data_IF_120128648040
#
_entry.id   IF_120128648040
#
_cell.length_a   1.000
_cell.length_b   1.000
_cell.length_c   1.000
_cell.angle_alpha   90.00
_cell.angle_beta   90.00
_cell.angle_gamma   90.00
#
_symmetry.space_group_name_H-M   'P 1'
#
loop_
_entity.id
_entity.type
_entity.pdbx_description
1 polymer ?
#
# COMPACT_ATOMS: atom_id res chain seq x y z
N UNK A 1 -68.49 49.05 4.09
CA UNK A 1 -67.25 48.99 3.50
C UNK A 1 -65.99 49.19 4.03
N UNK A 2 -65.55 50.41 5.07
CA UNK A 2 -64.03 50.39 5.63
C UNK A 2 -63.73 49.44 6.12
N UNK A 3 -64.62 48.30 7.15
CA UNK A 3 -64.63 47.43 8.30
C UNK A 3 -63.61 46.04 6.98
N UNK A 4 -64.12 46.10 6.15
CA UNK A 4 -63.63 44.88 4.60
C UNK A 4 -62.36 45.58 4.24
N UNK A 5 -62.48 46.79 3.75
CA UNK A 5 -61.15 47.36 3.40
C UNK A 5 -59.62 47.04 4.12
N UNK A 6 -60.23 47.16 5.60
CA UNK A 6 -58.78 46.72 6.42
C UNK A 6 -58.38 45.61 6.16
N UNK A 7 -59.20 44.67 6.22
CA UNK A 7 -59.01 43.26 6.35
C UNK A 7 -58.64 42.47 5.53
N UNK A 8 -58.82 42.92 4.65
CA UNK A 8 -58.00 42.69 2.76
C UNK A 8 -56.42 43.51 3.64
N UNK A 9 -56.12 44.52 3.89
CA UNK A 9 -55.10 45.04 3.98
C UNK A 9 -54.13 44.28 4.73
N UNK A 10 -54.20 44.17 6.02
CA UNK A 10 -54.12 43.45 7.35
C UNK A 10 -53.50 41.66 6.87
N UNK A 11 -54.49 40.95 5.88
CA UNK A 11 -54.15 39.84 5.22
C UNK A 11 -53.39 40.01 4.36
N UNK A 12 -53.28 41.09 3.23
CA UNK A 12 -52.06 41.47 2.35
C UNK A 12 -51.12 41.33 2.94
N UNK A 13 -50.71 42.55 3.97
CA UNK A 13 -49.42 42.66 4.67
C UNK A 13 -48.72 40.89 5.57
N UNK A 14 -49.53 40.80 5.99
CA UNK A 14 -49.15 39.41 6.51
C UNK A 14 -49.15 38.57 5.76
N UNK A 15 -49.40 38.04 4.87
CA UNK A 15 -48.69 37.22 3.38
C UNK A 15 -47.51 37.98 2.81
N UNK A 16 -47.21 39.03 2.89
CA UNK A 16 -45.48 39.63 2.25
C UNK A 16 -44.93 39.28 3.71
N UNK A 17 -44.69 39.20 4.53
CA UNK A 17 -43.94 39.58 5.58
C UNK A 17 -43.84 37.79 5.78
N UNK A 18 -44.86 36.91 5.64
CA UNK A 18 -44.56 35.67 5.59
C UNK A 18 -43.87 35.48 3.91
N UNK A 19 -43.83 35.54 3.18
CA UNK A 19 -42.80 35.77 1.79
C UNK A 19 -41.90 36.09 2.20
N UNK A 20 -41.19 37.30 2.73
CA UNK A 20 -40.25 38.21 2.84
C UNK A 20 -39.46 36.88 3.55
N UNK A 21 -39.84 36.41 5.05
CA UNK A 21 -39.17 35.67 5.76
C UNK A 21 -38.51 34.45 5.46
N UNK A 22 -39.59 33.72 4.41
CA UNK A 22 -39.00 32.74 3.68
C UNK A 22 -38.00 32.90 2.73
N UNK A 23 -38.09 34.04 2.18
CA UNK A 23 -37.18 34.27 0.82
C UNK A 23 -35.95 34.63 1.74
N UNK A 24 -35.65 35.11 3.12
CA UNK A 24 -34.46 35.47 3.92
C UNK A 24 -34.13 34.32 4.09
N UNK A 25 -34.62 33.40 4.65
CA UNK A 25 -34.30 31.57 5.20
C UNK A 25 -33.19 31.20 3.91
N UNK A 26 -34.25 30.79 2.82
CA UNK A 26 -33.87 30.33 1.63
C UNK A 26 -32.08 31.10 1.02
N UNK A 27 -32.05 32.41 1.74
CA UNK A 27 -30.98 32.87 1.01
C UNK A 27 -29.88 32.78 2.23
N UNK A 28 -30.14 32.71 3.29
CA UNK A 28 -28.95 32.15 4.08
C UNK A 28 -28.55 30.77 3.84
N UNK A 29 -29.40 29.74 3.44
CA UNK A 29 -29.38 28.31 3.45
C UNK A 29 -28.42 28.40 1.91
N UNK A 30 -28.12 28.77 1.02
CA UNK A 30 -27.52 29.13 0.19
C UNK A 30 -26.14 29.81 0.05
N UNK A 31 -26.21 31.03 0.75
CA UNK A 31 -24.84 31.13 1.44
C UNK A 31 -24.20 30.51 2.31
N UNK A 32 -24.58 29.83 3.01
CA UNK A 32 -23.95 29.01 4.06
C UNK A 32 -23.10 27.58 3.41
N UNK A 33 -24.35 27.27 2.50
CA UNK A 33 -23.80 26.19 1.37
C UNK A 33 -22.48 26.50 0.88
N UNK A 34 -22.43 27.63 0.09
CA UNK A 34 -21.63 28.16 -0.72
C UNK A 34 -20.25 28.92 0.37
N UNK A 35 -20.60 28.91 0.89
CA UNK A 35 -19.34 29.10 2.07
C UNK A 35 -18.35 28.39 2.59
N UNK A 36 -19.33 26.90 2.90
CA UNK A 36 -19.07 25.28 2.80
C UNK A 36 -18.11 25.11 1.94
N UNK A 37 -18.46 24.88 0.72
CA UNK A 37 -17.69 24.72 -0.38
C UNK A 37 -16.51 25.67 -0.78
N UNK A 38 -17.08 26.92 -0.66
CA UNK A 38 -15.57 27.42 -0.98
C UNK A 38 -14.13 27.21 -0.10
N UNK A 39 -14.92 27.10 1.51
CA UNK A 39 -13.67 26.41 2.82
C UNK A 39 -13.14 25.21 2.02
N UNK A 40 -13.69 24.25 1.46
CA UNK A 40 -13.18 23.18 1.03
C UNK A 40 -12.52 22.84 -0.61
N UNK A 41 -12.45 23.63 -1.26
CA UNK A 41 -11.98 24.45 -2.71
C UNK A 41 -10.52 24.98 -1.88
N UNK A 42 -10.75 26.09 -0.88
CA UNK A 42 -9.19 26.78 -0.01
C UNK A 42 -8.80 25.43 0.17
N UNK A 43 -9.03 24.25 0.95
CA UNK A 43 -8.29 23.19 2.19
C UNK A 43 -7.87 22.51 0.41
N UNK A 44 -8.47 22.00 -0.29
CA UNK A 44 -7.87 21.29 -1.48
C UNK A 44 -6.94 21.80 -2.15
N UNK A 45 -6.67 23.44 -2.47
CA UNK A 45 -5.49 23.60 -3.19
C UNK A 45 -4.62 24.10 -1.97
N UNK A 46 -4.46 24.21 -0.77
CA UNK A 46 -3.61 24.00 0.12
C UNK A 46 -2.81 22.80 0.36
N UNK A 47 -3.57 21.49 0.13
CA UNK A 47 -2.90 20.17 0.45
C UNK A 47 -2.52 20.12 -1.53
N UNK A 48 -2.87 20.51 -2.47
CA UNK A 48 -2.28 20.26 -4.02
C UNK A 48 -0.85 20.95 -3.80
N UNK A 49 -0.61 22.15 -3.39
CA UNK A 49 0.18 22.90 -3.37
C UNK A 49 1.57 22.77 -2.71
N UNK A 50 1.00 22.09 -1.19
CA UNK A 50 2.22 21.28 -0.40
C UNK A 50 2.61 20.01 -1.06
N UNK A 51 1.84 19.15 -1.49
CA UNK A 51 1.49 17.99 -2.60
C UNK A 51 3.04 18.74 -3.69
N UNK A 52 2.77 19.69 -4.58
CA UNK A 52 3.44 20.21 -5.44
C UNK A 52 5.27 20.38 -4.86
N UNK A 53 4.83 21.28 -3.98
CA UNK A 53 6.24 21.78 -3.17
C UNK A 53 7.32 20.63 -3.11
N UNK A 54 6.68 19.42 -2.38
CA UNK A 54 7.34 17.98 -1.82
C UNK A 54 7.48 17.51 -3.21
N UNK A 55 7.13 17.46 -3.70
CA UNK A 55 7.56 16.34 -5.42
C UNK A 55 8.71 17.18 -5.86
N UNK A 56 8.76 18.66 -5.68
CA UNK A 56 9.11 19.44 -6.86
C UNK A 56 10.79 19.21 -6.03
N UNK A 57 10.82 19.32 -4.53
CA UNK A 57 12.00 19.25 -3.80
C UNK A 57 12.26 18.11 -3.91
N UNK A 58 11.54 16.70 -4.09
CA UNK A 58 12.40 15.12 -4.15
C UNK A 58 12.94 15.04 -5.54
N UNK A 59 12.20 16.03 -6.54
CA UNK A 59 12.71 15.53 -7.63
C UNK A 59 14.04 16.31 -7.78
N UNK A 60 14.21 17.68 -7.77
CA UNK A 60 15.87 18.28 -7.35
C UNK A 60 16.70 17.71 -6.93
N UNK A 61 16.47 16.56 -5.82
CA UNK A 61 17.59 16.20 -5.11
C UNK A 61 17.87 14.80 -5.77
N UNK A 62 17.31 14.32 -7.04
CA UNK A 62 17.70 13.57 -8.07
C UNK A 62 18.23 14.57 -8.99
N UNK A 63 19.53 14.67 -8.97
CA UNK A 63 20.35 15.31 -9.95
C UNK A 63 21.15 14.43 -11.20
N UNK A 64 20.33 14.85 -12.43
CA UNK A 64 19.90 14.23 -13.50
C UNK A 64 21.78 13.50 -14.07
N UNK A 65 22.71 13.72 -13.46
CA UNK A 65 23.94 13.26 -13.16
C UNK A 65 24.82 12.04 -13.20
N UNK A 66 24.11 11.07 -12.52
CA UNK A 66 24.14 9.86 -12.54
C UNK A 66 23.31 8.20 -13.07
N UNK A 67 22.61 9.05 -14.17
CA UNK A 67 22.13 8.02 -14.84
C UNK A 67 22.33 7.71 -16.55
N UNK A 68 23.63 6.50 -16.79
CA UNK A 68 24.41 6.37 -17.65
C UNK A 68 22.91 6.60 -19.06
N UNK A 69 23.66 6.90 -20.65
CA UNK A 69 22.69 6.85 -21.38
C UNK A 69 23.23 5.34 -22.14
N UNK A 70 21.72 4.88 -22.12
CA UNK A 70 21.80 3.97 -22.61
C UNK A 70 21.31 4.25 -24.06
N UNK A 71 21.84 4.35 -25.17
CA UNK A 71 21.33 4.21 -26.59
C UNK A 71 20.50 2.87 -27.33
N UNK A 72 18.43 3.21 -26.88
CA UNK A 72 18.04 2.11 -27.81
C UNK A 72 17.13 3.08 -28.35
N UNK A 73 17.25 3.71 -28.94
CA UNK A 73 16.74 4.79 -30.01
C UNK A 73 16.55 3.22 -31.18
N UNK A 74 15.37 3.44 -32.12
CA UNK A 74 14.79 2.76 -32.93
C UNK A 74 13.05 1.99 -32.73
N UNK A 75 13.60 0.61 -32.27
CA UNK A 75 13.05 -0.23 -32.43
C UNK A 75 11.65 -0.69 -31.90
N UNK A 76 10.59 0.51 -30.93
CA UNK A 76 9.88 0.53 -30.24
C UNK A 76 8.54 1.61 -31.12
N UNK A 77 9.11 2.50 -31.46
CA UNK A 77 8.37 3.29 -32.77
C UNK A 77 7.43 2.67 -33.38
N UNK A 78 8.03 2.11 -34.43
CA UNK A 78 7.65 1.35 -35.49
C UNK A 78 6.83 -0.06 -35.05
N UNK A 79 6.99 -0.49 -33.69
CA UNK A 79 5.93 -1.39 -33.22
C UNK A 79 4.37 -1.05 -32.57
N UNK A 80 4.57 0.39 -31.91
CA UNK A 80 3.56 0.65 -31.70
C UNK A 80 2.50 1.31 -32.57
N UNK A 81 2.88 1.99 -33.87
CA UNK A 81 1.82 2.25 -34.82
C UNK A 81 1.20 1.33 -35.35
N UNK A 82 2.18 0.15 -35.39
CA UNK A 82 1.01 -0.75 -36.34
C UNK A 82 0.22 -1.42 -35.28
N UNK A 83 0.07 -1.11 -34.23
CA UNK A 83 -0.47 -1.88 -32.42
C UNK A 83 -1.72 -0.89 -32.77
N UNK A 84 -1.45 0.11 -32.81
CA UNK A 84 -2.44 1.31 -32.74
C UNK A 84 -3.52 1.89 -33.67
N UNK A 85 -3.32 1.85 -34.97
CA UNK A 85 -4.34 2.06 -36.70
C UNK A 85 -4.69 0.61 -36.47
N UNK A 86 -5.10 -0.55 -35.73
CA UNK A 86 -6.18 -1.66 -35.77
C UNK A 86 -6.70 -1.69 -34.34
N UNK A 87 -6.77 -0.42 -33.96
CA UNK A 87 -8.23 -0.47 -32.43
C UNK A 87 -8.78 0.94 -33.08
N UNK A 88 -8.18 1.52 -34.01
CA UNK A 88 -8.93 2.64 -34.15
C UNK A 88 -10.49 2.57 -35.38
N UNK A 89 -10.32 1.76 -36.16
CA UNK A 89 -11.15 1.36 -36.71
C UNK A 89 -12.65 0.27 -36.53
N UNK A 90 -12.84 0.30 -35.26
CA UNK A 90 -13.51 -0.40 -34.51
C UNK A 90 -15.13 0.92 -34.24
N UNK A 91 -14.42 2.06 -33.87
CA UNK A 91 -15.01 3.34 -33.21
C UNK A 91 -15.42 4.28 -34.49
N UNK A 92 -15.30 3.79 -35.77
CA UNK A 92 -16.24 4.46 -36.94
C UNK A 92 -17.41 4.16 -37.04
N UNK A 93 -18.59 4.05 -35.94
CA UNK A 93 -20.10 4.23 -36.30
C UNK A 93 -21.57 3.85 -35.57
N UNK A 94 -22.12 4.48 -34.70
CA UNK A 94 -23.18 3.58 -34.01
C UNK A 94 -23.20 4.04 -32.77
N UNK A 95 -24.11 5.30 -32.43
CA UNK A 95 -24.49 5.08 -30.89
C UNK A 95 -24.11 4.46 -29.84
N UNK A 96 -23.16 5.26 -28.35
CA UNK A 96 -23.65 4.71 -26.95
C UNK A 96 -22.93 3.59 -26.95
N UNK A 97 -22.61 2.78 -25.32
CA UNK A 97 -21.89 3.99 -24.34
C UNK A 97 -20.49 3.75 -23.91
N UNK A 98 -19.84 5.52 -24.15
CA UNK A 98 -19.21 5.41 -23.37
C UNK A 98 -19.41 5.80 -21.96
N UNK A 99 -19.47 4.29 -21.37
CA UNK A 99 -19.29 4.62 -19.56
C UNK A 99 -18.35 3.24 -19.38
N UNK A 100 -17.74 2.77 -20.08
CA UNK A 100 -16.75 1.67 -19.77
C UNK A 100 -15.28 2.02 -19.62
N UNK A 101 -14.96 3.52 -20.24
CA UNK A 101 -13.89 4.13 -20.64
C UNK A 101 -13.01 4.90 -19.26
N UNK A 102 -13.69 5.39 -18.71
CA UNK A 102 -13.18 6.12 -17.51
C UNK A 102 -12.75 5.64 -16.37
N UNK A 103 -13.17 4.27 -16.06
CA UNK A 103 -12.53 3.87 -14.81
C UNK A 103 -11.32 3.02 -15.40
N UNK A 104 -11.02 2.44 -16.77
CA UNK A 104 -10.00 1.24 -16.99
C UNK A 104 -9.41 1.90 -16.92
N UNK A 105 -8.33 3.06 -17.62
CA UNK A 105 -7.21 3.69 -17.72
C UNK A 105 -6.34 3.80 -16.70
N UNK A 106 -7.04 4.06 -15.08
CA UNK A 106 -6.29 4.52 -13.98
C UNK A 106 -6.35 3.27 -13.01
N UNK A 107 -7.21 2.12 -13.36
CA UNK A 107 -7.26 0.88 -12.77
C UNK A 107 -5.97 0.08 -13.14
N UNK A 108 -5.31 -0.11 -14.69
CA UNK A 108 -4.45 -0.53 -15.27
C UNK A 108 -2.99 -0.13 -14.56
N UNK A 109 -2.97 1.07 -14.46
CA UNK A 109 -1.81 1.64 -13.60
C UNK A 109 -1.88 1.38 -12.65
N UNK A 110 -3.00 1.77 -11.44
CA UNK A 110 -2.53 1.02 -9.96
C UNK A 110 -2.54 -0.63 -9.86
N UNK A 111 -3.40 -1.37 -10.84
CA UNK A 111 -2.61 -2.58 -10.88
C UNK A 111 -1.60 -2.51 -10.66
N UNK A 112 -0.69 -2.38 -11.71
CA UNK A 112 0.90 -2.37 -11.83
C UNK A 112 1.77 -1.82 -10.73
N UNK A 113 1.32 -0.86 -10.33
CA UNK A 113 1.71 -0.27 -8.72
C UNK A 113 1.47 -1.77 -7.75
N UNK A 114 0.19 -1.65 -7.49
CA UNK A 114 -0.04 -2.87 -6.71
C UNK A 114 1.11 -3.95 -6.30
N UNK A 115 1.24 -4.71 -8.44
CA UNK A 115 2.25 -5.81 -7.82
C UNK A 115 3.77 -5.31 -7.79
N UNK A 116 4.04 -3.96 -8.30
CA UNK A 116 5.59 -3.90 -7.76
C UNK A 116 5.60 -3.39 -6.54
N UNK A 117 4.57 -2.77 -5.49
CA UNK A 117 4.75 -2.55 -4.10
C UNK A 117 4.66 -3.99 -3.42
N UNK A 118 3.48 -5.06 -3.79
CA UNK A 118 3.72 -6.44 -3.11
C UNK A 118 5.53 -6.60 -3.08
N UNK A 119 5.81 -7.11 -4.61
CA UNK A 119 7.19 -7.90 -4.75
C UNK A 119 8.39 -6.39 -4.20
N UNK A 120 8.33 -5.57 -3.80
CA UNK A 120 9.57 -4.96 -2.75
C UNK A 120 9.19 -5.03 -1.13
N UNK A 121 7.68 -4.99 -0.45
CA UNK A 121 7.79 -5.66 0.05
C UNK A 121 7.79 -7.08 0.68
N UNK A 122 7.20 -8.00 -0.37
CA UNK A 122 7.73 -9.22 -0.23
C UNK A 122 9.19 -9.07 0.03
N UNK A 123 10.26 -8.59 -0.82
CA UNK A 123 11.94 -8.55 -0.65
C UNK A 123 11.93 -8.04 0.73
N UNK A 124 11.67 -6.58 1.24
CA UNK A 124 12.01 -6.61 2.54
C UNK A 124 11.47 -7.59 3.61
N UNK A 125 10.33 -8.17 3.96
CA UNK A 125 9.61 -9.59 4.66
C UNK A 125 10.78 -10.17 4.43
N UNK A 126 11.38 -10.70 3.52
CA UNK A 126 12.27 -12.13 3.44
C UNK A 126 13.71 -11.52 4.14
N UNK A 127 14.29 -10.65 3.86
CA UNK A 127 15.42 -9.99 4.61
C UNK A 127 15.40 -9.73 5.65
N UNK A 128 13.96 -8.67 6.37
CA UNK A 128 13.86 -8.87 8.09
C UNK A 128 14.02 -10.48 8.29
N UNK A 129 13.32 -11.09 8.17
CA UNK A 129 13.08 -12.58 8.31
C UNK A 129 14.53 -13.18 8.15
N UNK A 130 15.39 -13.05 7.46
CA UNK A 130 16.80 -13.72 7.13
C UNK A 130 17.61 -13.52 8.22
N UNK A 131 17.41 -11.99 8.71
CA UNK A 131 18.28 -11.18 9.70
C UNK A 131 17.74 -11.76 10.96
N UNK A 132 16.53 -12.01 11.24
CA UNK A 132 16.16 -12.08 12.28
C UNK A 132 16.46 -13.48 12.46
N UNK A 133 16.34 -14.54 11.99
CA UNK A 133 17.14 -16.29 11.85
C UNK A 133 18.07 -16.37 11.88
N UNK A 134 19.08 -15.30 11.62
CA UNK A 134 20.75 -15.27 11.80
C UNK A 134 20.84 -15.57 12.99
N UNK A 135 20.40 -14.13 13.58
CA UNK A 135 20.72 -14.48 14.90
C UNK A 135 20.37 -14.78 15.92
N UNK A 136 19.03 -15.50 15.70
CA UNK A 136 18.54 -16.57 16.41
C UNK A 136 19.55 -17.75 16.52
N UNK A 137 19.99 -17.86 14.99
CA UNK A 137 20.58 -19.13 14.76
C UNK A 137 22.25 -19.17 15.09
N UNK A 138 22.71 -17.82 15.77
CA UNK A 138 23.39 -17.45 16.14
C UNK A 138 23.82 -17.75 17.78
N UNK A 139 22.63 -17.05 18.36
CA UNK A 139 22.59 -17.29 19.69
C UNK A 139 22.62 -18.22 20.05
N UNK A 140 21.61 -19.22 19.55
CA UNK A 140 21.31 -20.81 19.87
C UNK A 140 22.76 -21.50 20.02
N UNK A 141 23.84 -21.18 19.00
CA UNK A 141 24.96 -21.90 18.85
C UNK A 141 26.25 -21.12 19.67
N UNK A 142 25.77 -19.89 20.49
CA UNK A 142 26.64 -19.26 21.51
C UNK A 142 26.33 -19.71 22.83
N UNK A 143 24.97 -20.25 23.13
CA UNK A 143 24.53 -20.87 24.02
C UNK A 143 24.99 -22.09 24.23
N UNK A 144 24.89 -23.14 22.87
CA UNK A 144 25.29 -24.47 23.48
C UNK A 144 26.90 -24.40 23.65
N UNK A 145 27.74 -23.21 23.24
CA UNK A 145 29.31 -22.95 23.41
C UNK A 145 29.29 -22.74 24.87
N UNK A 146 28.77 -21.90 25.84
CA UNK A 146 28.20 -21.19 26.67
C UNK A 146 28.18 -22.58 27.45
N UNK A 147 27.36 -23.78 27.62
CA UNK A 147 26.90 -24.83 28.65
C UNK A 147 28.22 -25.73 28.40
N UNK A 148 28.39 -25.71 26.87
CA UNK A 148 30.15 -26.63 27.06
C UNK A 148 31.29 -26.26 27.45
N UNK A 149 31.22 -24.84 27.49
CA UNK A 149 32.10 -24.27 28.66
C UNK A 149 32.09 -24.18 30.15
N UNK A 150 31.04 -24.06 31.02
CA UNK A 150 30.88 -24.45 31.75
C UNK A 150 31.13 -25.94 32.18
N UNK A 151 30.64 -26.81 31.52
CA UNK A 151 31.13 -28.13 31.41
C UNK A 151 32.91 -28.47 32.33
N UNK A 152 33.39 -27.55 31.42
CA UNK A 152 34.45 -27.64 32.32
C UNK A 152 35.57 -26.68 32.81
N UNK A 153 35.12 -26.33 33.83
CA UNK A 153 35.27 -25.29 35.11
C UNK A 153 36.99 -25.67 35.42
N UNK A 154 38.07 -24.85 34.99
CA UNK A 154 39.20 -25.06 35.48
C UNK A 154 40.33 -26.02 34.25
N UNK A 155 39.75 -26.83 33.34
CA UNK A 155 40.71 -27.00 32.38
C UNK A 155 41.74 -26.11 32.02
N UNK A 156 42.99 -26.78 31.73
CA UNK A 156 44.25 -25.95 31.55
C UNK A 156 44.32 -25.37 30.05
N UNK A 157 43.29 -26.44 29.66
CA UNK A 157 43.01 -25.87 27.98
C UNK A 157 41.58 -25.61 27.46
N UNK A 158 41.08 -24.61 28.80
CA UNK A 158 39.62 -24.24 28.45
C UNK A 158 39.97 -22.77 27.32
N UNK A 159 39.35 -22.62 26.24
CA UNK A 159 39.32 -21.56 25.27
C UNK A 159 38.28 -21.21 24.86
N UNK A 160 38.05 -19.66 25.24
CA UNK A 160 36.94 -18.84 24.57
C UNK A 160 36.41 -19.57 23.16
N UNK A 161 35.20 -20.03 23.02
CA UNK A 161 35.12 -20.16 21.57
C UNK A 161 33.59 -19.34 21.03
N UNK A 162 33.08 -18.79 21.77
CA UNK A 162 32.74 -17.70 21.46
C UNK A 162 32.79 -17.06 20.25
N UNK A 163 34.11 -16.53 19.84
CA UNK A 163 34.54 -16.00 18.68
C UNK A 163 34.32 -16.26 17.47
N UNK A 164 34.37 -17.48 17.21
CA UNK A 164 33.99 -18.50 16.23
C UNK A 164 32.91 -18.24 15.56
N UNK A 165 32.14 -17.83 16.30
CA UNK A 165 30.59 -18.08 15.36
C UNK A 165 30.18 -16.78 14.81
N UNK A 166 29.90 -16.52 14.24
CA UNK A 166 29.61 -15.33 12.95
C UNK A 166 28.74 -15.59 11.86
N UNK A 167 28.27 -14.87 11.29
CA UNK A 167 26.97 -15.06 10.20
C UNK A 167 27.25 -16.31 8.94
N UNK A 168 28.51 -16.29 8.94
CA UNK A 168 29.07 -17.47 7.45
C UNK A 168 29.39 -18.79 8.51
N UNK A 169 29.25 -18.95 9.87
CA UNK A 169 29.70 -20.25 10.68
C UNK A 169 28.57 -20.44 11.26
N UNK A 170 27.70 -20.06 11.68
CA UNK A 170 26.72 -20.37 12.83
C UNK A 170 26.13 -21.71 12.65
N UNK A 171 25.61 -21.80 11.34
CA UNK A 171 25.23 -23.37 10.29
C UNK A 171 25.94 -24.19 9.70
N UNK A 172 27.39 -24.08 9.59
CA UNK A 172 28.80 -24.59 9.02
C UNK A 172 29.48 -26.02 9.76
N UNK A 173 28.57 -26.70 10.53
CA UNK A 173 29.63 -27.69 11.49
C UNK A 173 31.21 -27.60 11.19
N UNK A 174 31.55 -27.97 9.72
CA UNK A 174 32.81 -28.02 9.66
C UNK A 174 33.31 -27.04 9.63
N UNK A 175 32.74 -25.89 9.37
CA UNK A 175 33.83 -24.51 9.25
C UNK A 175 33.70 -23.87 10.84
N UNK A 176 32.75 -24.26 11.81
CA UNK A 176 32.81 -24.38 13.27
C UNK A 176 34.05 -25.29 13.87
N UNK A 177 34.45 -26.49 13.17
CA UNK A 177 35.36 -27.42 13.62
C UNK A 177 36.70 -26.97 13.73
N UNK A 178 36.89 -26.56 12.03
CA UNK A 178 38.01 -26.07 11.56
C UNK A 178 38.78 -24.61 12.75
N UNK A 179 37.81 -24.10 12.78
CA UNK A 179 38.30 -22.45 13.22
C UNK A 179 38.13 -22.78 14.61
N UNK A 180 37.83 -23.53 15.41
CA UNK A 180 37.91 -24.20 17.02
C UNK A 180 39.06 -25.14 17.02
N UNK A 181 39.79 -25.98 16.16
CA UNK A 181 40.62 -26.48 15.79
C UNK A 181 41.86 -25.57 16.00
N UNK A 182 41.43 -24.58 14.95
CA UNK A 182 42.69 -23.71 14.94
C UNK A 182 43.09 -22.72 16.24
N UNK A 183 41.96 -22.68 16.81
CA UNK A 183 41.81 -21.40 18.37
C UNK A 183 42.72 -22.36 19.23
N UNK A 184 42.17 -24.08 19.24
CA UNK A 184 42.67 -24.42 20.56
C UNK A 184 43.95 -25.01 20.37
N UNK A 185 44.19 -25.15 19.15
CA UNK A 185 46.28 -25.32 18.78
C UNK A 185 46.74 -24.17 18.97
N UNK A 186 46.11 -23.08 18.19
CA UNK A 186 47.20 -21.88 19.03
C UNK A 186 47.25 -21.47 20.34
N UNK A 187 46.00 -21.70 21.07
CA UNK A 187 46.22 -21.61 22.41
C UNK A 187 47.47 -22.25 23.08
N UNK A 188 46.95 -23.77 23.04
CA UNK A 188 47.65 -25.13 23.27
C UNK A 188 49.47 -24.53 23.12
N UNK A 189 49.52 -24.00 22.02
CA UNK A 189 51.20 -23.24 21.53
C UNK A 189 51.66 -22.50 22.48
N UNK A 190 50.73 -21.56 22.51
CA UNK A 190 51.38 -19.98 23.54
C UNK A 190 50.96 -20.66 25.08
N UNK A 191 50.81 -21.97 25.25
CA UNK A 191 51.05 -22.06 27.08
C UNK A 191 51.69 -23.17 26.98
N UNK A 192 52.18 -23.81 26.13
CA UNK A 192 53.58 -24.73 25.93
C UNK A 192 52.68 -26.30 26.46
N UNK A 193 51.26 -26.16 25.98
CA UNK A 193 50.62 -27.46 26.22
C UNK A 193 50.99 -28.71 25.22
N UNK A 194 51.68 -29.90 25.53
CA UNK A 194 52.29 -30.79 25.12
C UNK A 194 51.14 -32.08 24.58
N UNK A 195 50.24 -32.35 26.02
CA UNK A 195 49.42 -33.13 25.76
C UNK A 195 47.88 -33.24 25.59
N UNK A 196 47.02 -33.61 24.74
CA UNK A 196 45.77 -33.46 24.43
C UNK A 196 44.72 -32.99 25.63
N UNK A 197 44.25 -32.02 25.91
CA UNK A 197 43.19 -31.98 26.88
C UNK A 197 42.01 -32.64 27.14
N UNK A 198 41.11 -32.12 27.65
CA UNK A 198 39.68 -32.92 27.95
C UNK A 198 39.20 -31.86 27.40
N UNK A 199 39.03 -31.03 27.64
CA UNK A 199 38.20 -30.04 26.40
C UNK A 199 38.56 -30.11 25.11
N UNK A 200 40.13 -30.28 24.26
CA UNK A 200 39.96 -30.49 23.12
C UNK A 200 39.78 -31.57 22.67
N UNK A 201 39.90 -32.95 23.75
CA UNK A 201 39.30 -33.96 23.30
C UNK A 201 37.76 -33.95 23.32
N UNK A 202 37.26 -33.63 24.02
CA UNK A 202 35.78 -33.25 23.65
C UNK A 202 35.28 -32.61 22.88
N UNK A 203 36.24 -31.35 22.50
CA UNK A 203 35.68 -30.16 21.33
C UNK A 203 35.81 -31.26 19.71
N UNK A 204 36.70 -31.72 19.75
CA UNK A 204 37.07 -32.35 18.48
C UNK A 204 37.17 -33.78 17.92
N UNK A 205 37.57 -34.64 18.99
CA UNK A 205 37.49 -36.03 18.43
C UNK A 205 36.31 -36.73 19.21
N UNK A 206 36.00 -36.72 20.23
CA UNK A 206 34.62 -37.26 20.86
C UNK A 206 33.38 -37.05 20.62
N UNK A 207 32.74 -37.62 19.40
CA UNK A 207 31.11 -37.83 18.64
C UNK A 207 30.60 -37.61 20.29
N UNK A 208 29.74 -36.53 20.61
CA UNK A 208 29.32 -36.43 21.63
C UNK A 208 28.05 -35.23 21.76
N UNK A 209 27.36 -34.81 22.82
CA UNK A 209 26.66 -33.43 22.70
C UNK A 209 27.36 -32.58 22.75
N UNK A 210 28.40 -32.50 23.15
CA UNK A 210 29.77 -31.16 22.79
C UNK A 210 30.75 -30.81 21.69
N UNK A 211 30.18 -31.95 20.69
CA UNK A 211 31.08 -32.08 19.84
C UNK A 211 30.74 -30.70 18.54
N UNK A 212 31.95 -30.37 18.44
CA UNK A 212 31.90 -28.41 17.92
C UNK A 212 31.40 -28.71 16.36
N UNK A 213 31.36 -29.82 15.98
CA UNK A 213 31.21 -29.78 14.37
C UNK A 213 29.28 -30.11 14.45
N UNK A 214 28.88 -30.53 15.47
CA UNK A 214 28.04 -30.91 15.73
C UNK A 214 26.95 -29.22 15.85
N UNK A 215 27.25 -28.25 16.35
CA UNK A 215 26.87 -27.33 16.69
C UNK A 215 26.58 -26.22 15.28
N UNK A 216 26.61 -26.71 14.18
CA UNK A 216 26.37 -25.79 13.32
C UNK A 216 24.90 -26.50 12.27
N UNK A 217 24.14 -28.28 13.23
CA UNK A 217 23.17 -28.46 13.21
C UNK A 217 22.21 -28.10 13.56
N UNK A 218 22.30 -27.58 15.00
CA UNK A 218 21.65 -26.94 15.97
C UNK A 218 21.52 -25.29 15.32
N UNK A 219 22.05 -24.49 14.73
CA UNK A 219 21.87 -22.91 14.68
C UNK A 219 21.23 -23.46 13.19
N UNK A 220 21.72 -24.35 12.28
CA UNK A 220 20.83 -24.16 11.44
C UNK A 220 18.98 -24.67 11.79
N UNK A 221 19.04 -25.42 12.23
CA UNK A 221 18.02 -25.62 12.84
C UNK A 221 16.99 -24.79 13.40
N UNK A 222 17.33 -24.25 14.28
CA UNK A 222 17.19 -22.85 15.06
C UNK A 222 16.97 -21.80 13.77
N UNK A 223 17.76 -21.53 12.77
CA UNK A 223 17.73 -20.73 11.95
C UNK A 223 16.35 -21.00 10.98
N UNK A 224 16.43 -22.52 10.31
CA UNK A 224 15.23 -22.81 9.80
C UNK A 224 13.76 -22.76 10.09
N UNK A 225 13.65 -22.87 12.11
CA UNK A 225 12.61 -22.96 12.21
C UNK A 225 12.09 -21.54 12.55
N UNK A 226 13.09 -20.42 13.06
CA UNK A 226 12.68 -19.07 13.36
C UNK A 226 12.54 -18.48 11.72
N UNK A 227 13.01 -18.78 10.72
CA UNK A 227 12.71 -18.32 9.18
C UNK A 227 11.27 -18.57 9.10
N UNK A 228 11.00 -20.01 9.17
CA UNK A 228 9.87 -20.50 8.69
C UNK A 228 8.64 -19.88 9.41
N UNK A 229 9.00 -19.42 11.00
CA UNK A 229 7.80 -18.84 11.19
C UNK A 229 7.97 -17.34 11.16
N UNK A 230 8.55 -16.58 11.03
CA UNK A 230 8.57 -14.97 11.28
C UNK A 230 8.19 -14.57 9.18
N UNK A 231 8.65 -15.27 8.61
CA UNK A 231 8.45 -15.34 6.95
C UNK A 231 7.04 -14.67 6.38
N UNK A 232 6.19 -15.92 7.06
CA UNK A 232 4.55 -15.79 7.00
C UNK A 232 3.83 -14.85 7.55
N UNK A 233 4.81 -14.18 8.64
CA UNK A 233 4.11 -13.06 9.54
C UNK A 233 4.20 -11.81 9.18
N UNK A 234 5.64 -11.76 8.36
CA UNK A 234 6.15 -10.48 7.98
C UNK A 234 6.12 -10.18 6.29
N UNK A 235 5.72 -11.38 5.93
CA UNK A 235 5.12 -11.18 4.52
C UNK A 235 3.18 -10.97 4.33
N UNK A 236 2.23 -11.47 5.44
CA UNK A 236 1.13 -11.01 5.96
C UNK A 236 1.32 -9.36 6.29
N UNK A 237 2.09 -8.83 6.82
CA UNK A 237 1.84 -7.65 7.73
C UNK A 237 2.21 -6.93 6.60
N UNK A 238 3.63 -6.83 5.69
CA UNK A 238 4.26 -5.79 4.88
C UNK A 238 3.35 -5.64 3.76
N UNK A 239 2.35 -7.37 3.12
CA UNK A 239 1.58 -7.21 2.12
C UNK A 239 0.13 -6.59 2.63
N UNK A 240 -0.36 -6.54 3.71
CA UNK A 240 -1.46 -6.35 4.64
C UNK A 240 -1.36 -4.72 4.16
N UNK A 241 -0.27 -4.01 4.57
CA UNK A 241 -0.23 -2.77 4.62
C UNK A 241 0.02 -2.45 3.35
N UNK A 242 0.17 -2.90 2.19
CA UNK A 242 -0.04 -2.31 0.55
C UNK A 242 -1.36 -2.24 0.50
N UNK A 243 -2.15 -3.52 0.88
CA UNK A 243 -2.97 -3.41 0.52
C UNK A 243 -4.03 -2.71 1.07
N UNK A 244 -4.10 -2.05 2.37
CA UNK A 244 -4.75 -1.36 3.16
C UNK A 244 -4.59 -0.12 2.38
N UNK A 245 -3.27 0.37 2.02
CA UNK A 245 -3.10 1.36 1.09
C UNK A 245 -3.74 1.49 0.10
N UNK A 246 -3.51 0.41 -0.84
CA UNK A 246 -4.78 0.05 -2.44
C UNK A 246 -5.95 0.48 -1.88
N UNK A 247 -6.73 -0.35 -0.91
CA UNK A 247 -7.82 -0.23 -0.54
C UNK A 247 -8.56 1.34 -0.29
N UNK A 248 -7.94 1.91 0.11
CA UNK A 248 -8.29 3.27 0.64
C UNK A 248 -8.35 4.12 -1.06
N UNK A 249 -6.93 4.13 -1.91
CA UNK A 249 -6.90 4.40 -3.47
C UNK A 249 -8.16 4.25 -4.22
N UNK A 250 -8.46 2.76 -3.73
CA UNK A 250 -10.02 2.09 -4.62
C UNK A 250 -10.69 2.99 -4.31
N UNK A 251 -11.60 3.38 -3.18
CA UNK A 251 -12.42 3.78 -2.62
C UNK A 251 -12.41 5.57 -2.86
N UNK A 252 -11.17 5.78 -3.07
CA UNK A 252 -11.50 7.62 -3.05
C UNK A 252 -11.86 7.67 -5.09
N UNK A 253 -11.41 6.42 -5.62
CA UNK A 253 -11.52 6.36 -7.27
C UNK A 253 -12.61 5.77 -7.64
N UNK A 254 -13.66 5.39 -6.99
CA UNK A 254 -15.06 4.70 -7.00
C UNK A 254 -16.01 6.08 -6.73
N UNK A 255 -15.81 6.42 -5.43
CA UNK A 255 -16.31 7.86 -4.92
C UNK A 255 -17.06 8.86 -6.22
N UNK A 256 -16.23 9.41 -6.99
CA UNK A 256 -16.55 10.10 -7.89
C UNK A 256 -17.49 9.23 -9.27
N UNK A 257 -17.06 8.16 -9.09
CA UNK A 257 -18.18 7.15 -10.22
C UNK A 257 -19.44 7.15 -9.80
N UNK A 258 -19.89 7.02 -8.36
CA UNK A 258 -20.83 6.71 -7.84
C UNK A 258 -21.75 8.21 -7.63
N UNK A 259 -20.71 9.32 -7.33
CA UNK A 259 -21.46 10.63 -7.33
C UNK A 259 -21.59 10.91 -8.69
N UNK A 260 -21.39 10.63 -9.98
CA UNK A 260 -21.80 10.95 -11.59
C UNK A 260 -23.23 9.83 -11.96
N UNK A 261 -23.14 8.92 -11.46
CA UNK A 261 -24.00 8.25 -11.47
C UNK A 261 -25.08 8.35 -10.96
N UNK A 262 -25.59 9.46 -9.58
CA UNK A 262 -26.55 9.78 -8.74
C UNK A 262 -27.21 11.13 -9.94
N UNK A 263 -25.95 11.71 -10.09
CA UNK A 263 -26.40 13.20 -11.02
C UNK A 263 -27.32 12.68 -12.17
N UNK A 264 -26.70 11.46 -12.60
CA UNK A 264 -27.39 11.19 -13.76
C UNK A 264 -28.63 10.93 -13.86
N UNK A 265 -29.04 9.88 -12.96
CA UNK A 265 -30.45 9.23 -12.38
C UNK A 265 -31.34 10.16 -11.88
N UNK A 266 -30.95 11.20 -11.08
CA UNK A 266 -31.44 12.59 -11.11
C UNK A 266 -32.03 13.26 -12.47
N UNK A 267 -31.02 13.74 -13.10
CA UNK A 267 -31.59 14.20 -14.17
C UNK A 267 -32.75 13.32 -15.05
N UNK A 268 -32.68 12.14 -15.05
CA UNK A 268 -33.18 11.13 -16.00
C UNK A 268 -34.76 11.41 -15.30
N UNK A 269 -35.22 11.11 -13.61
CA UNK A 269 -36.20 11.47 -13.14
C UNK A 269 -36.90 12.50 -13.41
N UNK A 270 -35.83 13.75 -13.46
CA UNK A 270 -36.60 15.44 -13.83
C UNK A 270 -36.70 15.04 -15.82
N UNK A 271 -36.32 14.76 -16.09
CA UNK A 271 -36.37 14.43 -17.43
C UNK A 271 -38.23 13.63 -17.65
N UNK A 272 -38.13 12.24 -17.06
CA UNK A 272 -39.18 11.51 -16.79
C UNK A 272 -40.64 12.14 -16.49
N UNK A 273 -40.72 13.05 -15.61
CA UNK A 273 -41.27 14.12 -14.79
C UNK A 273 -42.02 15.23 -15.90
N UNK A 274 -40.56 16.18 -16.33
CA UNK A 274 -40.98 16.83 -17.35
C UNK A 274 -41.82 16.44 -18.83
N UNK A 275 -41.10 14.88 -19.59
CA UNK A 275 -41.61 14.55 -20.21
C UNK A 275 -43.44 13.79 -20.57
N UNK A 276 -43.50 13.54 -19.41
CA UNK A 276 -44.66 13.21 -18.99
C UNK A 276 -45.72 14.18 -18.75
N UNK A 277 -45.38 15.47 -17.99
CA UNK A 277 -46.08 16.85 -18.29
C UNK A 277 -46.47 16.90 -19.23
N UNK A 278 -45.66 17.21 -20.28
CA UNK A 278 -46.02 17.51 -21.62
C UNK A 278 -47.02 16.67 -22.35
N UNK A 279 -46.59 15.93 -22.04
CA UNK A 279 -47.80 14.75 -22.94
C UNK A 279 -49.15 14.86 -22.55
N UNK A 280 -49.18 14.81 -21.11
CA UNK A 280 -50.27 15.29 -20.30
C UNK A 280 -51.05 17.02 -20.72
N UNK A 281 -50.24 17.47 -21.37
CA UNK A 281 -51.04 19.13 -21.52
C UNK A 281 -51.07 19.11 -22.82
N UNK A 282 -50.40 17.67 -23.73
CA UNK A 282 -50.97 18.11 -25.67
C UNK A 282 -52.24 17.02 -25.45
N UNK A 283 -52.59 15.67 -24.65
CA UNK A 283 -53.66 15.29 -24.22
C UNK A 283 -55.02 16.14 -24.05
N UNK A 284 -54.53 17.33 -23.34
CA UNK A 284 -55.72 18.16 -22.93
C UNK A 284 -55.80 18.97 -24.11
N UNK A 285 -54.92 19.72 -24.57
CA UNK A 285 -55.24 20.90 -26.37
C UNK A 285 -55.67 19.69 -27.19
N UNK A 286 -55.31 18.99 -27.39
CA UNK A 286 -56.58 17.97 -28.30
C UNK A 286 -57.86 17.70 -28.00
N UNK A 287 -58.01 17.74 -26.88
CA UNK A 287 -59.78 17.65 -26.36
C UNK A 287 -59.82 18.35 -26.49
N UNK A 288 -59.68 20.20 -26.32
CA UNK A 288 -60.35 21.15 -26.23
C UNK A 288 -60.45 21.81 -28.20
N UNK A 289 -59.49 21.15 -28.37
CA UNK A 289 -59.98 21.64 -30.13
C UNK A 289 -60.95 20.66 -30.62
N UNK A 290 -61.14 19.60 -30.07
CA UNK A 290 -62.06 18.94 -30.64
C UNK A 290 -63.79 19.39 -30.25
N UNK A 291 -63.83 20.03 -28.74
CA UNK A 291 -64.72 20.62 -28.48
C UNK A 291 -65.68 22.44 -29.02
N UNK A 292 -64.42 22.79 -30.33
CA UNK A 292 -64.05 23.96 -30.36
C UNK A 292 -65.10 23.69 -32.06
N UNK A 293 -64.88 22.37 -32.74
CA UNK A 293 -65.53 22.10 -34.09
C UNK A 293 -66.86 21.24 -33.80
N UNK A 294 -67.36 21.06 -32.81
CA UNK A 294 -68.85 21.13 -32.44
C UNK A 294 -69.58 21.80 -32.44
#
# INVERSE_FOLDING_TARGET
MKRVMQQFHDRTTQRFQEYDEKLQEKRQICKDKCDKEIQKIILKDKLEKELTEKLATLEANINTKDLPICECEKSLADKVEKGCLRCGSVFGGGVAPSVGILGGIGQLGLDVWKAAAIKTATKEAISEATKAATQAGIDAVKLKIKEFLLAFPGDRGLVDLLPIVNESTFNNGPALFKSAEKLINDYNIIKGIRETTSFQNTALRSPGPYYVGDFGKIGATTYDTTFASQKPLLEAAKVGAVEAKYGVWQTANIAPVVAVVVIVLIMVIIYLILRYRRKKKMKKKLQYIKFLEE
#
